data_IF_154583744118
#
_entry.id   IF_154583744118
#
_cell.length_a   1.000
_cell.length_b   1.000
_cell.length_c   1.000
_cell.angle_alpha   90.00
_cell.angle_beta   90.00
_cell.angle_gamma   90.00
#
_symmetry.space_group_name_H-M   'P 1'
#
loop_
_entity.id
_entity.type
_entity.pdbx_description
1 polymer ?
#
# COMPACT_ATOMS: atom_id res chain seq x y z
N UNK A 1 -10.00 10.70 -2.54
CA UNK A 1 -9.96 9.51 -3.59
C UNK A 1 -9.61 7.72 -2.29
N UNK A 2 -10.56 7.17 -3.54
CA UNK A 2 -10.40 5.73 -2.39
C UNK A 2 -9.43 4.86 -2.71
N UNK A 3 -8.92 4.38 -2.00
CA UNK A 3 -7.52 3.06 -2.02
C UNK A 3 -7.80 1.96 -2.38
N UNK A 4 -7.40 1.15 -4.15
CA UNK A 4 -7.67 0.13 -4.66
C UNK A 4 -7.04 -1.15 -3.75
N UNK A 5 -7.72 -2.58 -4.07
CA UNK A 5 -7.71 -3.34 -3.53
C UNK A 5 -8.01 -4.75 -4.21
N UNK A 6 -7.35 -5.57 -4.38
CA UNK A 6 -8.14 -6.72 -4.61
C UNK A 6 -9.25 -7.54 -4.47
N UNK A 7 -10.38 -6.97 -3.36
CA UNK A 7 -11.46 -6.95 -3.14
C UNK A 7 -12.27 -5.82 -3.24
N UNK A 8 -12.12 -5.16 -4.13
CA UNK A 8 -12.72 -3.45 -4.24
C UNK A 8 -11.73 -2.38 -3.62
N UNK A 9 -13.01 -0.81 -3.78
CA UNK A 9 -12.00 -0.23 -2.88
C UNK A 9 -12.26 0.19 -1.37
N UNK A 10 -11.14 0.49 -1.28
CA UNK A 10 -11.27 1.10 0.31
C UNK A 10 -11.86 2.56 0.59
N UNK A 11 -12.85 3.08 0.67
CA UNK A 11 -12.90 4.30 1.21
C UNK A 11 -12.07 5.55 1.91
N UNK A 12 -11.95 6.42 1.88
CA UNK A 12 -11.06 7.66 2.47
C UNK A 12 -10.92 7.28 4.30
N UNK A 13 -10.51 7.39 4.89
CA UNK A 13 -10.47 7.27 6.30
C UNK A 13 -10.27 8.28 7.17
N UNK A 14 -9.84 9.38 6.65
CA UNK A 14 -8.99 10.44 7.12
C UNK A 14 -8.03 10.69 7.91
N UNK A 15 -7.53 9.16 8.08
CA UNK A 15 -6.25 8.67 9.18
C UNK A 15 -5.22 9.13 8.35
N UNK A 16 -3.91 9.63 9.20
CA UNK A 16 -2.70 9.36 8.88
C UNK A 16 -2.13 8.08 9.25
N UNK A 17 -1.18 7.68 7.75
CA UNK A 17 -0.33 6.80 7.38
C UNK A 17 0.75 6.84 7.67
N UNK A 18 1.92 6.48 8.06
CA UNK A 18 3.27 6.37 7.49
C UNK A 18 4.00 5.00 7.54
N UNK A 19 4.93 4.28 6.97
CA UNK A 19 5.35 3.10 6.72
C UNK A 19 6.36 3.25 5.53
N UNK A 20 7.33 1.93 5.87
CA UNK A 20 8.52 1.72 5.03
C UNK A 20 7.89 1.28 3.94
N UNK A 21 8.76 1.47 2.62
CA UNK A 21 8.53 0.87 1.56
C UNK A 21 9.84 0.21 0.83
N UNK A 22 9.40 -0.65 0.29
CA UNK A 22 11.02 -1.05 -1.31
C UNK A 22 10.05 -1.33 -2.36
N UNK A 23 10.56 -0.19 -3.54
CA UNK A 23 10.19 -0.39 -4.37
C UNK A 23 11.13 -1.51 -5.34
N UNK A 24 10.68 -2.15 -6.07
CA UNK A 24 11.24 -2.53 -7.00
C UNK A 24 10.92 -2.04 -8.79
N UNK A 25 11.98 -1.61 -9.45
CA UNK A 25 11.64 -1.43 -10.84
C UNK A 25 11.84 -2.16 -12.17
N UNK A 26 11.76 -2.78 -12.56
CA UNK A 26 12.41 -3.78 -14.05
C UNK A 26 12.22 -2.65 -15.13
N UNK A 27 13.26 -2.57 -15.47
CA UNK A 27 13.64 -1.52 -16.46
C UNK A 27 14.62 -2.20 -17.89
N UNK A 28 13.44 -1.96 -18.81
CA UNK A 28 14.08 -2.32 -20.25
C UNK A 28 13.71 -0.87 -20.91
N UNK A 29 14.66 -0.75 -22.17
CA UNK A 29 14.67 -0.13 -23.15
C UNK A 29 14.60 1.06 -22.71
N UNK A 30 15.22 1.55 -21.28
CA UNK A 30 15.23 2.89 -20.87
C UNK A 30 14.05 3.48 -20.45
N UNK A 31 13.30 2.49 -20.12
CA UNK A 31 11.85 2.10 -19.26
C UNK A 31 11.33 1.59 -18.70
N UNK A 32 10.44 1.92 -17.28
CA UNK A 32 9.96 0.71 -16.54
C UNK A 32 9.13 -0.09 -17.01
N UNK A 33 9.26 -1.25 -17.01
CA UNK A 33 8.13 -1.89 -17.23
C UNK A 33 7.61 -2.82 -16.49
N UNK A 34 7.55 -3.24 -15.11
CA UNK A 34 7.31 -3.28 -14.27
C UNK A 34 7.77 -2.45 -12.66
N UNK A 35 7.07 -2.06 -11.68
CA UNK A 35 6.97 -1.48 -10.32
C UNK A 35 5.98 -2.24 -9.66
N UNK A 36 6.92 -3.09 -8.44
CA UNK A 36 6.25 -3.80 -7.65
C UNK A 36 6.52 -2.81 -6.15
N UNK A 37 5.71 -2.60 -4.95
CA UNK A 37 6.19 -2.31 -3.83
C UNK A 37 5.64 -3.17 -3.04
N UNK A 38 6.89 -3.53 -2.14
CA UNK A 38 6.69 -3.77 -0.69
C UNK A 38 6.42 -3.41 0.28
N UNK A 39 5.60 -3.67 1.13
CA UNK A 39 4.88 -2.86 2.51
C UNK A 39 4.72 -4.38 3.43
N UNK A 40 4.52 -3.72 4.57
CA UNK A 40 3.59 -4.24 5.31
C UNK A 40 2.32 -3.79 5.77
N UNK A 41 1.25 -4.80 4.43
CA UNK A 41 -0.20 -4.38 4.75
C UNK A 41 -0.88 -4.62 5.29
N UNK A 42 -0.40 -5.52 7.04
CA UNK A 42 -1.14 -5.18 7.85
C UNK A 42 -0.77 -4.20 8.42
N UNK A 43 0.70 -3.76 9.23
CA UNK A 43 0.64 -2.51 9.85
C UNK A 43 -0.25 -1.27 8.96
N UNK A 44 -0.06 -1.65 7.79
CA UNK A 44 -0.97 -0.15 6.73
C UNK A 44 -2.07 -0.28 7.10
N UNK A 45 -2.77 -1.23 6.91
CA UNK A 45 -4.56 -0.99 6.83
C UNK A 45 -4.56 -1.49 8.39
N UNK A 46 -3.53 -1.66 9.69
CA UNK A 46 -4.07 -1.48 11.40
C UNK A 46 -4.01 0.08 11.33
N UNK A 47 -3.00 0.77 11.01
CA UNK A 47 -3.37 2.64 11.21
C UNK A 47 -4.54 3.32 10.51
N UNK A 48 -5.55 2.63 9.32
CA UNK A 48 -6.27 2.96 8.75
C UNK A 48 -7.41 2.08 9.76
N UNK A 49 -6.98 2.00 10.82
CA UNK A 49 -8.49 1.45 11.39
C UNK A 49 -9.16 0.08 10.62
N UNK A 50 -9.10 -0.76 9.60
CA UNK A 50 -9.31 -1.64 9.10
C UNK A 50 -8.68 -2.89 8.73
N UNK A 51 -7.49 -3.41 10.00
CA UNK A 51 -7.55 -4.54 10.39
C UNK A 51 -7.10 -4.26 12.33
N UNK A 52 -7.08 -5.37 12.74
CA UNK A 52 -6.91 -5.15 14.56
C UNK A 52 -5.89 -4.74 14.66
N UNK A 53 -5.33 -3.76 15.94
CA UNK A 53 -4.05 -3.40 16.27
C UNK A 53 -3.52 -4.84 17.26
N UNK A 54 -2.41 -5.23 17.04
CA UNK A 54 -1.51 -6.34 18.16
C UNK A 54 -2.17 -5.26 20.00
N UNK A 55 -2.92 -6.05 20.54
CA UNK A 55 -3.14 -5.42 22.03
C UNK A 55 -2.06 -5.40 22.53
#
# INVERSE_FOLDING_TARGET
MALATPNGEIPATGKKAEFGLVDTFLVSDGKVTAHRVYYDNLAFMTQLGLAPSAG
#
